data_IF_813980788661
#
_entry.id   IF_813980788661
#
_cell.length_a   1.000
_cell.length_b   1.000
_cell.length_c   1.000
_cell.angle_alpha   90.00
_cell.angle_beta   90.00
_cell.angle_gamma   90.00
#
_symmetry.space_group_name_H-M   'P 1'
#
loop_
_entity.id
_entity.type
_entity.pdbx_description
1 polymer ?
#
# COMPACT_ATOMS: atom_id res chain seq x y z
N UNK A 1 -51.57 -17.62 -15.51
CA UNK A 1 -51.70 -17.41 -14.09
C UNK A 1 -50.20 -18.41 -13.76
N UNK A 2 -49.05 -17.40 -12.98
CA UNK A 2 -49.47 -16.89 -11.80
C UNK A 2 -49.06 -15.56 -11.33
N UNK A 3 -49.36 -14.24 -11.20
CA UNK A 3 -48.98 -12.71 -10.92
C UNK A 3 -48.41 -13.12 -9.59
N UNK A 4 -47.20 -12.46 -9.27
CA UNK A 4 -46.94 -12.69 -7.93
C UNK A 4 -46.74 -10.46 -7.77
N UNK A 5 -47.98 -10.08 -6.82
CA UNK A 5 -48.09 -9.12 -6.98
C UNK A 5 -47.46 -8.44 -5.45
N UNK A 6 -46.66 -7.55 -5.23
CA UNK A 6 -46.13 -7.26 -4.33
C UNK A 6 -46.72 -5.98 -3.62
N UNK A 7 -47.46 -5.99 -2.81
CA UNK A 7 -48.11 -4.73 -2.04
C UNK A 7 -47.31 -3.95 -1.15
N UNK A 8 -46.69 -2.52 -1.90
CA UNK A 8 -46.27 -1.60 -0.72
C UNK A 8 -47.51 -1.00 0.36
N UNK A 9 -47.20 -1.04 1.34
CA UNK A 9 -47.74 -0.45 2.41
C UNK A 9 -47.18 0.46 2.90
N UNK A 10 -47.71 1.52 2.43
CA UNK A 10 -47.07 3.16 3.45
C UNK A 10 -47.71 3.61 4.35
N UNK A 11 -47.26 3.42 5.84
CA UNK A 11 -47.77 3.78 7.22
C UNK A 11 -46.97 5.13 7.35
N UNK A 12 -47.82 6.39 6.79
CA UNK A 12 -47.51 7.76 7.42
C UNK A 12 -47.88 8.19 8.93
N UNK A 13 -47.47 8.62 9.83
CA UNK A 13 -47.45 8.85 10.91
C UNK A 13 -46.97 10.66 11.12
N UNK A 14 -48.01 11.67 11.28
CA UNK A 14 -47.74 13.39 11.14
C UNK A 14 -46.94 13.31 12.26
N UNK A 15 -45.94 14.16 12.56
CA UNK A 15 -45.96 14.78 13.74
C UNK A 15 -45.04 16.07 13.82
N UNK A 16 -45.34 17.18 13.99
CA UNK A 16 -45.01 18.68 13.74
C UNK A 16 -43.78 19.04 14.60
N UNK A 17 -43.23 20.25 14.89
CA UNK A 17 -41.49 20.23 15.12
C UNK A 17 -41.70 21.18 16.49
N UNK A 18 -41.01 20.62 17.64
CA UNK A 18 -40.62 21.08 18.77
C UNK A 18 -39.07 21.80 19.10
N UNK A 19 -39.21 22.99 18.95
CA UNK A 19 -37.69 24.01 19.34
C UNK A 19 -37.82 23.82 20.59
N UNK A 20 -36.16 23.29 20.99
CA UNK A 20 -35.38 23.17 22.19
C UNK A 20 -34.13 23.17 21.97
N UNK A 21 -33.52 24.34 22.05
CA UNK A 21 -32.44 24.73 21.85
C UNK A 21 -31.93 24.11 23.30
N UNK A 22 -30.32 23.33 23.91
CA UNK A 22 -30.01 23.87 24.79
C UNK A 22 -28.48 24.57 24.53
N UNK A 23 -28.45 26.15 25.49
CA UNK A 23 -27.05 26.16 25.97
C UNK A 23 -26.08 25.86 25.66
N UNK A 24 -24.81 26.80 25.50
CA UNK A 24 -23.70 26.62 25.63
C UNK A 24 -23.45 27.12 26.83
N UNK A 25 -22.87 25.69 27.54
CA UNK A 25 -22.26 25.92 28.86
C UNK A 25 -20.64 26.02 29.21
N UNK A 26 -20.24 27.35 28.97
CA UNK A 26 -18.97 27.73 29.25
C UNK A 26 -18.17 27.01 30.09
N UNK A 27 -17.02 26.47 29.58
CA UNK A 27 -15.85 25.64 31.12
C UNK A 27 -14.77 26.92 30.50
N UNK A 28 -14.21 27.29 31.69
CA UNK A 28 -13.29 28.02 31.93
C UNK A 28 -11.55 27.37 31.96
N UNK A 29 -11.11 28.10 31.13
CA UNK A 29 -9.85 27.69 31.56
C UNK A 29 -8.61 27.77 32.82
N UNK A 30 -8.04 26.85 33.29
CA UNK A 30 -7.11 26.93 34.70
C UNK A 30 -5.94 27.73 33.83
N UNK A 31 -5.97 29.31 34.88
CA UNK A 31 -4.67 29.82 34.63
C UNK A 31 -2.98 29.36 34.25
N UNK A 32 -2.37 29.87 33.65
CA UNK A 32 -0.83 29.84 33.88
C UNK A 32 -0.10 30.83 34.72
N UNK A 33 1.00 30.13 35.46
CA UNK A 33 1.85 31.62 36.16
C UNK A 33 3.08 31.23 35.71
N UNK A 34 3.82 32.54 35.23
CA UNK A 34 5.07 33.10 35.43
C UNK A 34 5.08 34.52 35.90
N UNK A 35 6.17 34.75 36.25
CA UNK A 35 7.45 34.40 36.38
C UNK A 35 8.52 34.76 37.65
N UNK A 36 9.57 34.50 37.73
CA UNK A 36 10.79 34.85 39.01
C UNK A 36 11.11 34.83 40.40
N UNK A 37 12.38 35.17 40.38
CA UNK A 37 13.71 34.91 40.32
C UNK A 37 14.85 34.27 40.05
N UNK A 38 15.94 34.73 39.37
CA UNK A 38 17.12 34.57 39.64
C UNK A 38 17.89 34.55 40.57
N UNK A 39 19.04 34.00 41.02
CA UNK A 39 20.38 34.45 42.08
C UNK A 39 21.65 33.62 41.46
N UNK A 40 22.13 35.06 41.09
CA UNK A 40 24.16 35.01 41.04
C UNK A 40 24.65 33.77 41.04
N UNK A 41 25.72 34.47 40.54
CA UNK A 41 27.32 33.69 39.57
C UNK A 41 27.74 33.38 41.21
N UNK A 42 28.46 32.43 41.47
CA UNK A 42 29.75 31.92 42.35
C UNK A 42 30.75 30.68 42.15
N UNK A 43 31.58 31.85 41.47
CA UNK A 43 32.71 30.32 41.26
C UNK A 43 33.16 30.22 42.79
N UNK A 44 33.90 28.82 42.79
CA UNK A 44 35.66 28.88 42.75
C UNK A 44 36.22 27.64 42.25
N UNK A 45 37.03 27.74 41.61
CA UNK A 45 38.51 26.32 41.62
C UNK A 45 38.41 25.08 41.41
N UNK A 46 38.80 24.75 40.16
CA UNK A 46 39.51 23.32 39.72
C UNK A 46 40.57 23.19 41.33
N UNK A 47 40.69 21.72 41.20
CA UNK A 47 41.98 21.26 40.99
C UNK A 47 42.23 20.00 40.08
N UNK A 48 43.60 19.87 39.43
CA UNK A 48 43.46 18.81 38.03
C UNK A 48 43.79 17.61 38.95
N UNK A 49 43.23 16.97 38.34
CA UNK A 49 43.68 15.28 38.14
C UNK A 49 43.59 14.74 36.64
N UNK A 50 44.87 15.27 36.24
CA UNK A 50 45.21 14.44 34.66
C UNK A 50 44.81 13.06 34.62
N UNK A 51 43.77 12.41 34.19
CA UNK A 51 43.57 11.19 33.64
C UNK A 51 43.61 11.15 32.12
N UNK A 52 44.46 10.47 31.78
CA UNK A 52 44.67 10.32 30.04
C UNK A 52 43.20 9.09 29.64
N UNK A 53 42.57 9.52 28.99
CA UNK A 53 41.82 8.27 28.22
C UNK A 53 42.22 7.68 27.19
N UNK A 54 42.24 6.20 27.43
CA UNK A 54 42.55 5.19 26.16
C UNK A 54 41.90 5.88 24.66
N UNK A 55 42.33 5.80 23.52
CA UNK A 55 41.48 6.04 22.26
C UNK A 55 40.51 5.01 22.36
N UNK A 56 39.39 5.87 22.37
CA UNK A 56 38.15 5.68 22.01
C UNK A 56 37.92 4.95 20.47
N UNK A 57 37.77 4.01 20.19
CA UNK A 57 37.44 3.16 18.65
C UNK A 57 36.40 3.70 18.83
N UNK A 58 36.07 4.06 17.30
CA UNK A 58 35.06 5.05 16.49
C UNK A 58 33.52 3.78 16.70
N UNK A 59 32.83 4.46 17.45
CA UNK A 59 31.37 3.43 17.64
C UNK A 59 31.53 3.20 16.14
N UNK A 60 30.52 2.60 15.58
CA UNK A 60 30.46 2.38 14.25
C UNK A 60 29.17 3.13 14.06
N UNK A 61 28.84 4.69 13.56
CA UNK A 61 27.52 4.73 13.25
C UNK A 61 26.71 4.18 12.51
N UNK A 62 25.28 4.45 13.01
CA UNK A 62 24.33 3.67 12.32
C UNK A 62 24.19 3.79 11.29
N UNK A 63 24.18 2.72 10.55
CA UNK A 63 23.67 2.45 9.27
C UNK A 63 22.72 2.71 8.43
N UNK A 64 22.70 3.70 7.82
CA UNK A 64 21.57 4.69 6.96
C UNK A 64 20.98 3.63 5.68
N UNK A 65 20.15 2.73 5.93
CA UNK A 65 19.56 1.76 5.05
C UNK A 65 19.60 2.45 3.66
N UNK A 66 19.60 3.68 3.31
CA UNK A 66 19.73 4.01 1.76
C UNK A 66 21.05 4.34 1.69
N UNK A 67 21.56 3.30 1.05
CA UNK A 67 22.79 2.85 0.06
C UNK A 67 22.14 3.56 -1.34
N UNK A 68 22.49 4.62 -1.78
CA UNK A 68 22.40 5.49 -2.81
C UNK A 68 22.23 4.39 -4.62
N UNK A 69 22.68 3.24 -3.83
CA UNK A 69 23.80 2.60 -5.22
C UNK A 69 22.33 2.33 -6.22
N UNK A 70 22.27 2.58 -7.32
CA UNK A 70 21.22 2.23 -8.47
C UNK A 70 20.31 0.53 -8.03
N UNK A 71 19.60 0.40 -8.06
CA UNK A 71 19.03 -1.24 -7.91
C UNK A 71 18.88 -1.67 -9.57
N UNK A 72 19.77 -2.44 -9.76
CA UNK A 72 19.52 -2.97 -11.01
C UNK A 72 18.28 -3.45 -11.60
N UNK A 73 17.88 -3.13 -12.70
CA UNK A 73 16.45 -3.30 -13.57
C UNK A 73 17.22 -4.64 -13.82
N UNK A 74 17.04 -5.81 -13.39
CA UNK A 74 17.10 -7.38 -13.80
C UNK A 74 16.26 -7.74 -14.35
N UNK A 75 14.65 -7.51 -14.21
CA UNK A 75 13.45 -8.07 -14.75
C UNK A 75 12.82 -6.92 -16.01
N UNK A 76 11.94 -7.35 -16.72
CA UNK A 76 10.97 -6.99 -17.10
C UNK A 76 10.17 -7.37 -17.31
N UNK A 77 8.85 -6.56 -17.21
CA UNK A 77 7.17 -7.46 -17.26
C UNK A 77 6.79 -7.28 -18.95
N UNK A 78 6.20 -8.35 -19.44
CA UNK A 78 5.70 -9.01 -20.80
C UNK A 78 4.59 -8.22 -20.63
N UNK A 79 4.15 -8.04 -22.10
CA UNK A 79 2.87 -7.76 -22.92
C UNK A 79 1.66 -8.42 -22.38
N UNK A 80 1.87 -9.32 -21.76
CA UNK A 80 1.02 -10.15 -20.89
C UNK A 80 1.16 -10.57 -19.51
N UNK A 81 2.03 -9.39 -18.77
CA UNK A 81 2.40 -9.57 -17.72
C UNK A 81 2.57 -10.56 -16.95
N UNK A 82 3.77 -11.01 -17.18
CA UNK A 82 4.26 -11.87 -16.99
C UNK A 82 5.71 -11.28 -16.37
N UNK A 83 6.18 -11.42 -15.43
CA UNK A 83 7.48 -10.97 -15.45
C UNK A 83 8.76 -11.59 -15.48
N UNK A 84 9.72 -11.24 -16.62
CA UNK A 84 10.81 -12.37 -16.77
C UNK A 84 12.14 -11.74 -16.92
N UNK A 85 12.95 -12.47 -16.40
CA UNK A 85 14.88 -11.74 -16.41
C UNK A 85 15.35 -11.21 -17.97
N UNK A 86 16.01 -10.18 -17.87
CA UNK A 86 16.62 -9.54 -18.51
C UNK A 86 17.96 -10.69 -19.47
N UNK A 87 18.56 -11.04 -18.18
CA UNK A 87 19.31 -12.51 -18.84
C UNK A 87 18.84 -13.76 -18.33
N UNK A 88 18.59 -14.47 -19.46
CA UNK A 88 18.21 -15.95 -20.20
C UNK A 88 19.01 -16.77 -18.77
N UNK A 89 20.39 -16.44 -17.51
CA UNK A 89 20.87 -17.08 -17.31
C UNK A 89 20.23 -16.73 -15.48
N UNK A 90 19.59 -16.14 -15.50
CA UNK A 90 18.97 -15.57 -14.20
C UNK A 90 17.40 -16.08 -13.63
N UNK A 91 17.54 -15.50 -12.57
CA UNK A 91 16.28 -16.81 -11.95
C UNK A 91 14.80 -16.35 -12.67
N UNK A 92 14.31 -17.85 -13.53
CA UNK A 92 13.11 -17.28 -13.57
C UNK A 92 11.68 -17.59 -13.03
N UNK A 93 12.14 -18.94 -12.02
CA UNK A 93 11.01 -19.04 -10.80
C UNK A 93 10.80 -18.20 -10.06
N UNK A 94 10.31 -16.88 -10.50
CA UNK A 94 10.03 -15.45 -9.46
C UNK A 94 8.47 -15.34 -10.08
N UNK A 95 7.84 -15.32 -8.93
CA UNK A 95 6.58 -14.22 -8.99
C UNK A 95 6.75 -12.90 -7.88
N UNK A 96 5.50 -12.19 -8.86
CA UNK A 96 5.36 -11.02 -8.41
C UNK A 96 3.98 -10.98 -7.31
N UNK A 97 4.37 -10.43 -5.82
CA UNK A 97 3.26 -10.29 -4.84
C UNK A 97 2.09 -8.39 -5.39
N UNK A 98 1.09 -8.84 -5.37
CA UNK A 98 0.48 -7.58 -5.90
C UNK A 98 -1.17 -7.19 -5.10
N UNK A 99 -1.54 -6.68 -4.24
CA UNK A 99 -2.55 -6.13 -3.42
C UNK A 99 -3.65 -4.83 -3.76
N UNK A 100 -4.65 -4.97 -4.27
CA UNK A 100 -5.29 -3.96 -4.83
C UNK A 100 -6.48 -3.61 -3.56
N UNK A 101 -6.79 -2.62 -3.60
CA UNK A 101 -8.16 -2.21 -2.79
C UNK A 101 -7.61 -1.23 -1.00
N UNK A 102 -6.29 -1.63 -1.11
CA UNK A 102 -5.90 -1.04 -0.14
C UNK A 102 -5.73 0.83 0.58
N UNK A 103 -5.16 1.10 1.40
CA UNK A 103 -4.96 0.27 2.81
C UNK A 103 -6.49 0.47 3.17
N UNK A 104 -7.04 -0.70 3.84
CA UNK A 104 -8.20 -0.54 4.51
C UNK A 104 -8.51 -0.58 5.72
N UNK A 105 -7.59 -1.48 6.64
CA UNK A 105 -7.92 -2.00 8.00
C UNK A 105 -6.52 -2.29 8.70
N UNK A 106 -6.07 -1.40 10.05
CA UNK A 106 -4.93 -1.18 10.39
C UNK A 106 -4.45 -3.08 10.84
N UNK A 107 -5.31 -3.55 12.05
CA UNK A 107 -4.84 -4.78 12.36
C UNK A 107 -4.76 -5.57 10.92
N UNK A 108 -5.58 -5.73 9.65
CA UNK A 108 -5.44 -6.29 8.84
C UNK A 108 -4.40 -6.56 7.59
N UNK A 109 -3.80 -4.74 7.44
CA UNK A 109 -2.65 -4.43 7.18
C UNK A 109 -1.34 -4.85 7.67
N UNK A 110 -1.76 -4.90 9.06
CA UNK A 110 -0.30 -5.29 9.97
C UNK A 110 0.08 -6.88 9.61
N UNK A 111 -1.12 -7.64 10.24
CA UNK A 111 -0.92 -9.34 10.12
C UNK A 111 -0.42 -9.67 8.35
N UNK A 112 -1.00 -8.74 7.65
CA UNK A 112 -0.64 -9.26 6.28
C UNK A 112 1.28 -8.62 5.92
N UNK A 113 1.32 -7.45 6.30
CA UNK A 113 2.90 -6.82 6.79
C UNK A 113 3.91 -7.67 7.44
N UNK A 114 3.44 -8.39 8.35
CA UNK A 114 3.82 -9.20 9.38
C UNK A 114 4.11 -10.59 8.59
N UNK A 115 3.34 -11.12 7.73
CA UNK A 115 3.20 -12.59 6.84
C UNK A 115 4.41 -12.12 6.03
N UNK A 116 4.23 -11.28 5.01
CA UNK A 116 5.16 -10.53 4.51
C UNK A 116 6.65 -10.52 4.71
N UNK A 117 6.60 -10.00 5.69
CA UNK A 117 8.55 -9.81 6.70
C UNK A 117 8.64 -11.20 6.66
N UNK A 118 8.03 -12.16 7.47
CA UNK A 118 8.46 -13.68 7.52
C UNK A 118 8.94 -14.94 6.48
N UNK A 119 8.39 -13.68 5.44
CA UNK A 119 8.40 -14.31 4.28
C UNK A 119 10.00 -13.88 3.03
N UNK A 120 10.41 -12.76 3.75
CA UNK A 120 11.27 -11.78 3.09
C UNK A 120 10.77 -11.13 2.03
N UNK A 121 9.34 -11.34 1.90
CA UNK A 121 8.53 -11.14 0.55
C UNK A 121 8.50 -9.12 0.18
N UNK A 122 8.68 -9.22 -0.82
CA UNK A 122 8.25 -7.28 -1.37
C UNK A 122 7.02 -7.47 -1.91
N UNK A 123 6.19 -6.64 -2.10
CA UNK A 123 4.70 -6.58 -2.70
C UNK A 123 4.31 -4.99 -3.18
N UNK A 124 3.68 -5.05 -3.84
CA UNK A 124 3.57 -3.61 -4.42
C UNK A 124 1.94 -3.56 -4.20
N UNK A 125 1.49 -2.82 -3.35
CA UNK A 125 -0.02 -2.00 -2.78
C UNK A 125 -0.73 -1.26 -3.52
N UNK A 126 -1.72 -1.82 -4.73
CA UNK A 126 -2.13 -0.61 -5.46
C UNK A 126 -3.25 -0.18 -4.42
N UNK A 127 -2.57 1.26 -4.22
CA UNK A 127 -3.63 2.30 -3.36
C UNK A 127 -4.67 2.70 -3.68
N UNK A 128 -5.65 2.85 -3.40
CA UNK A 128 -7.02 4.12 -3.45
C UNK A 128 -6.84 4.98 -3.15
N UNK A 129 -7.02 6.17 -3.65
CA UNK A 129 -6.42 7.80 -2.95
C UNK A 129 -7.89 8.24 -1.74
N UNK A 130 -8.92 7.86 -2.12
CA UNK A 130 -10.11 7.53 -1.01
C UNK A 130 -10.13 7.09 0.61
N UNK A 131 -9.45 6.05 0.18
CA UNK A 131 -8.57 5.06 1.86
C UNK A 131 -7.61 6.00 2.37
N UNK A 132 -6.44 6.56 1.48
CA UNK A 132 -5.32 7.13 1.65
C UNK A 132 -5.84 8.22 2.71
N UNK A 133 -6.39 8.88 1.74
CA UNK A 133 -7.09 10.17 2.65
C UNK A 133 -8.13 9.87 3.98
N UNK A 134 -8.86 8.80 3.79
CA UNK A 134 -8.90 8.33 5.65
C UNK A 134 -8.35 7.94 6.73
N UNK A 135 -7.32 7.45 6.07
CA UNK A 135 -6.18 6.50 6.86
C UNK A 135 -4.70 6.65 6.57
N UNK A 136 -4.38 7.98 6.46
CA UNK A 136 -3.08 8.17 5.65
C UNK A 136 -1.66 7.55 6.52
N UNK A 137 -2.11 7.29 8.00
CA UNK A 137 -0.72 6.33 8.61
C UNK A 137 -0.78 4.99 8.02
N UNK A 138 -1.88 4.41 7.55
CA UNK A 138 -1.60 3.09 6.89
C UNK A 138 -0.94 2.72 5.72
N UNK A 139 -0.46 4.27 5.13
CA UNK A 139 -0.11 4.28 3.73
C UNK A 139 1.54 4.47 4.17
N UNK A 140 1.50 5.09 5.29
CA UNK A 140 3.01 5.05 5.71
C UNK A 140 3.64 4.13 6.21
N UNK A 141 2.68 3.01 7.00
CA UNK A 141 2.91 1.65 7.42
C UNK A 141 3.53 1.01 6.64
N UNK A 142 3.21 0.82 5.04
CA UNK A 142 3.10 0.08 4.33
C UNK A 142 4.51 1.22 3.63
N UNK A 143 5.00 1.76 3.86
CA UNK A 143 6.32 2.51 2.96
C UNK A 143 7.15 2.03 3.98
N UNK A 144 7.27 2.52 5.71
CA UNK A 144 8.14 2.00 6.69
C UNK A 144 8.47 1.10 6.74
N UNK A 145 7.13 -0.45 6.01
CA UNK A 145 8.16 -2.07 6.22
C UNK A 145 8.60 -2.03 4.73
N UNK A 146 9.12 -1.16 3.91
CA UNK A 146 9.95 -1.36 2.64
C UNK A 146 9.06 -1.90 1.69
N UNK A 147 7.85 -1.97 1.95
CA UNK A 147 6.83 -1.85 0.45
C UNK A 147 6.68 -1.09 -0.45
N UNK A 148 6.48 -1.34 -1.56
CA UNK A 148 6.42 -0.82 -2.99
C UNK A 148 4.84 -0.12 -2.42
N UNK A 149 4.62 1.20 -3.35
CA UNK A 149 2.93 2.11 -3.03
C UNK A 149 3.19 1.72 -5.01
N UNK A 150 1.88 1.16 -5.33
CA UNK A 150 1.44 1.47 -6.81
C UNK A 150 -0.23 2.39 -6.64
N UNK A 151 -0.08 3.22 -7.62
CA UNK A 151 -1.66 3.92 -7.70
C UNK A 151 -2.65 2.99 -8.60
N UNK A 152 -4.22 2.47 -7.67
CA UNK A 152 -4.84 2.23 -7.89
C UNK A 152 -6.14 3.12 -8.56
N UNK A 153 -6.47 4.36 -8.69
CA UNK A 153 -6.89 5.63 -9.13
C UNK A 153 -7.79 6.11 -7.51
N UNK A 154 -8.13 7.16 -7.78
CA UNK A 154 -8.65 7.75 -6.58
C UNK A 154 -9.91 7.45 -6.11
N UNK A 155 -10.93 7.03 -6.58
CA UNK A 155 -12.23 6.59 -6.30
C UNK A 155 -12.50 5.20 -6.88
N UNK A 156 -11.64 4.46 -7.02
CA UNK A 156 -11.83 3.15 -7.75
C UNK A 156 -12.95 2.85 -8.76
N UNK A 157 -12.96 4.27 -9.92
CA UNK A 157 -14.24 4.10 -11.11
C UNK A 157 -13.55 3.37 -12.35
N UNK A 158 -14.14 3.19 -12.87
CA UNK A 158 -13.86 2.77 -14.25
C UNK A 158 -13.33 3.79 -15.54
N UNK A 159 -12.37 3.87 -15.40
CA UNK A 159 -11.66 4.69 -16.04
C UNK A 159 -11.82 4.88 -17.40
N UNK A 160 -12.08 3.62 -17.76
CA UNK A 160 -12.03 3.27 -19.36
C UNK A 160 -13.46 3.91 -19.97
N UNK A 161 -14.44 4.14 -18.84
CA UNK A 161 -15.43 4.91 -19.17
C UNK A 161 -15.58 6.59 -18.98
N UNK A 162 -14.79 7.28 -18.66
CA UNK A 162 -14.37 8.50 -18.10
C UNK A 162 -13.85 9.56 -19.26
N UNK A 163 -13.43 10.71 -18.91
CA UNK A 163 -13.13 11.52 -19.94
C UNK A 163 -11.65 11.65 -19.20
N UNK A 164 -10.50 12.68 -20.43
CA UNK A 164 -9.30 12.63 -19.89
C UNK A 164 -9.23 13.73 -18.44
N UNK A 165 -9.63 14.75 -18.48
CA UNK A 165 -9.89 15.18 -16.97
C UNK A 165 -10.20 14.93 -16.06
N UNK A 166 -11.45 13.94 -15.77
CA UNK A 166 -11.17 12.92 -14.94
C UNK A 166 -10.39 11.53 -14.40
N UNK A 167 -10.00 11.39 -15.81
CA UNK A 167 -9.08 9.97 -15.63
C UNK A 167 -7.33 10.66 -15.32
N UNK A 168 -7.01 12.00 -15.84
CA UNK A 168 -5.79 12.96 -14.75
C UNK A 168 -6.10 12.81 -13.60
N UNK A 169 -7.28 13.58 -13.14
CA UNK A 169 -7.62 13.84 -11.67
C UNK A 169 -7.53 12.42 -10.83
N UNK A 170 -7.77 11.44 -11.52
CA UNK A 170 -8.01 10.07 -10.81
C UNK A 170 -6.41 9.17 -10.90
N UNK A 171 -5.89 9.70 -11.33
CA UNK A 171 -4.52 9.33 -11.36
C UNK A 171 -3.58 10.32 -10.46
N UNK A 172 -3.58 11.36 -10.74
CA UNK A 172 -2.64 12.59 -10.22
C UNK A 172 -2.75 13.01 -9.15
N UNK A 173 -4.21 12.84 -8.43
CA UNK A 173 -3.96 12.73 -7.20
C UNK A 173 -3.95 11.93 -5.97
N UNK A 174 -3.61 10.86 -6.86
CA UNK A 174 -3.01 10.27 -6.11
C UNK A 174 -1.31 9.94 -6.09
N UNK A 175 -0.72 10.29 -7.45
CA UNK A 175 0.65 10.37 -6.77
C UNK A 175 0.94 11.54 -5.96
N UNK A 176 0.04 12.52 -6.14
CA UNK A 176 0.37 13.79 -5.68
C UNK A 176 -0.03 13.39 -3.91
N UNK A 177 -0.99 12.79 -3.52
CA UNK A 177 -0.95 12.02 -1.69
C UNK A 177 0.21 11.50 -1.28
N UNK A 178 0.17 10.85 -1.93
CA UNK A 178 1.81 9.46 -1.79
C UNK A 178 2.80 9.87 -1.94
N UNK A 179 3.02 10.77 -2.61
CA UNK A 179 4.28 11.80 -2.38
C UNK A 179 4.56 12.85 -1.03
N UNK A 180 3.49 13.67 -1.30
CA UNK A 180 3.06 14.21 0.40
C UNK A 180 3.79 13.46 1.42
N UNK A 181 3.11 12.57 1.53
CA UNK A 181 3.15 11.51 2.81
C UNK A 181 4.07 10.37 3.07
N UNK A 182 4.78 10.05 1.83
CA UNK A 182 6.15 9.29 1.87
C UNK A 182 7.51 10.16 1.26
N UNK A 183 7.29 10.96 0.22
CA UNK A 183 8.33 11.10 -0.39
C UNK A 183 8.85 10.75 -1.28
N UNK A 184 7.81 9.53 -2.11
CA UNK A 184 8.15 8.93 -3.46
C UNK A 184 6.96 8.85 -3.79
N UNK A 185 6.74 8.62 -5.91
CA UNK A 185 6.17 8.52 -6.34
C UNK A 185 6.13 7.38 -6.82
N UNK A 186 4.38 6.71 -6.35
CA UNK A 186 4.42 5.82 -7.43
C UNK A 186 4.65 5.30 -8.88
N UNK A 187 5.30 4.37 -9.32
CA UNK A 187 5.89 4.19 -10.58
C UNK A 187 5.48 2.66 -10.79
N UNK A 188 3.93 2.24 -10.50
CA UNK A 188 3.36 1.34 -11.06
C UNK A 188 1.79 1.85 -11.20
N UNK A 189 1.45 1.26 -11.92
CA UNK A 189 -0.10 1.55 -12.10
C UNK A 189 -1.02 0.45 -12.41
N UNK A 190 -2.28 0.02 -11.63
CA UNK A 190 -3.06 -0.53 -12.12
C UNK A 190 -4.52 -0.47 -12.28
N UNK A 191 -5.14 -0.09 -13.13
CA UNK A 191 -6.44 0.29 -13.47
C UNK A 191 -7.60 -0.44 -12.61
N UNK A 192 -8.54 0.45 -11.61
CA UNK A 192 -9.45 -0.65 -11.51
C UNK A 192 -10.31 -1.24 -12.23
N UNK A 193 -10.97 -2.65 -12.11
CA UNK A 193 -11.31 -3.78 -12.78
C UNK A 193 -10.59 -4.51 -14.03
N UNK A 194 -9.18 -3.80 -13.74
CA UNK A 194 -8.48 -4.06 -15.02
C UNK A 194 -8.63 -3.28 -15.79
N UNK A 195 -9.40 -2.38 -16.23
CA UNK A 195 -10.05 -1.91 -16.86
C UNK A 195 -9.53 -0.26 -17.79
N UNK A 196 -8.67 -0.37 -19.12
CA UNK A 196 -8.29 0.78 -19.41
C UNK A 196 -8.13 0.81 -21.12
N UNK A 197 -8.71 2.47 -21.26
CA UNK A 197 -8.45 2.50 -22.88
C UNK A 197 -7.00 3.45 -23.37
N UNK A 198 -7.20 3.72 -24.17
CA UNK A 198 -6.02 4.43 -24.75
C UNK A 198 -5.45 5.48 -23.46
N UNK A 199 -6.62 6.50 -23.57
CA UNK A 199 -6.17 8.11 -22.98
C UNK A 199 -5.93 7.28 -21.77
N UNK A 200 -6.15 6.13 -20.71
CA UNK A 200 -5.78 6.05 -19.45
C UNK A 200 -4.29 5.64 -19.53
N UNK A 201 -3.88 4.85 -20.59
CA UNK A 201 -2.22 4.38 -20.79
C UNK A 201 -1.62 5.37 -21.26
N UNK A 202 -2.01 6.40 -21.84
CA UNK A 202 -1.41 7.73 -22.34
C UNK A 202 -0.73 8.29 -21.29
N UNK A 203 -2.26 8.43 -20.15
CA UNK A 203 -2.02 9.39 -18.60
C UNK A 203 -0.59 8.82 -18.17
N UNK A 204 -0.92 7.11 -17.60
CA UNK A 204 -0.02 6.77 -17.61
C UNK A 204 1.40 6.73 -17.83
N UNK A 205 1.61 6.32 -18.73
CA UNK A 205 3.21 6.58 -19.39
C UNK A 205 3.51 7.82 -19.39
N UNK A 206 2.88 9.69 -19.88
CA UNK A 206 2.75 10.57 -19.32
C UNK A 206 3.70 10.78 -17.51
N UNK A 207 3.01 9.86 -16.94
CA UNK A 207 3.05 10.23 -15.60
C UNK A 207 4.56 9.07 -14.84
N UNK A 208 5.27 8.68 -16.04
CA UNK A 208 6.45 7.48 -15.86
C UNK A 208 5.93 6.38 -15.16
N UNK A 209 5.06 5.61 -14.98
CA UNK A 209 4.39 4.36 -14.26
C UNK A 209 4.43 3.52 -15.18
N UNK A 210 4.81 2.25 -14.72
CA UNK A 210 4.10 1.01 -15.27
C UNK A 210 2.94 0.43 -15.40
N UNK A 211 1.86 0.48 -16.40
CA UNK A 211 0.58 -0.28 -16.80
C UNK A 211 0.32 -1.45 -16.28
N UNK A 212 0.18 -2.15 -15.45
CA UNK A 212 0.10 -3.35 -15.31
C UNK A 212 -1.64 -3.63 -15.30
N UNK A 213 -1.93 -5.38 -15.27
CA UNK A 213 -3.37 -6.32 -14.64
C UNK A 213 -2.30 -7.36 -13.75
N UNK A 214 -2.59 -8.24 -13.94
CA UNK A 214 -1.96 -9.68 -13.83
C UNK A 214 -2.20 -10.78 -14.60
N UNK A 215 -1.13 -11.88 -14.63
CA UNK A 215 -1.05 -13.13 -15.25
C UNK A 215 -1.26 -14.47 -14.28
N UNK A 216 -1.81 -13.92 -13.12
CA UNK A 216 -2.23 -14.73 -11.93
C UNK A 216 -3.31 -14.16 -11.31
N UNK A 217 -4.71 -14.87 -11.16
CA UNK A 217 -5.70 -14.07 -10.31
C UNK A 217 -6.10 -14.80 -9.45
N UNK A 218 -6.24 -14.38 -7.95
CA UNK A 218 -6.94 -15.24 -6.63
C UNK A 218 -8.14 -15.22 -6.83
N UNK A 219 -9.01 -14.64 -7.63
CA UNK A 219 -9.94 -14.81 -7.64
C UNK A 219 -11.02 -14.21 -5.93
N UNK A 220 -10.22 -13.43 -5.31
CA UNK A 220 -10.38 -13.51 -3.70
C UNK A 220 -11.56 -12.95 -3.75
N UNK A 221 -12.13 -11.89 -4.63
CA UNK A 221 -13.67 -11.14 -4.80
C UNK A 221 -14.51 -12.59 -5.40
N UNK A 222 -14.52 -13.21 -5.70
CA UNK A 222 -15.26 -14.33 -6.26
C UNK A 222 -15.99 -14.76 -5.22
N UNK A 223 -17.57 -15.41 -5.12
CA UNK A 223 -18.35 -15.54 -3.98
C UNK A 223 -17.90 -17.71 -3.82
N UNK A 224 -17.51 -17.73 -4.88
CA UNK A 224 -17.20 -19.40 -4.78
C UNK A 224 -15.41 -19.92 -4.23
N UNK A 225 -14.85 -18.50 -3.62
CA UNK A 225 -13.30 -18.18 -3.51
C UNK A 225 -13.16 -17.63 -2.12
N UNK A 226 -13.50 -17.00 -1.77
CA UNK A 226 -14.04 -16.45 -0.23
C UNK A 226 -13.58 -16.72 0.81
N UNK A 227 -13.09 -17.63 0.79
CA UNK A 227 -12.25 -18.24 1.96
C UNK A 227 -10.71 -18.98 1.53
N UNK A 228 -10.00 -19.30 2.62
CA UNK A 228 -8.23 -19.17 2.46
C UNK A 228 -7.85 -20.24 1.53
N UNK A 229 -8.32 -21.72 1.84
CA UNK A 229 -8.00 -22.92 0.64
C UNK A 229 -8.83 -21.95 -0.74
N UNK A 230 -9.46 -21.95 -0.90
CA UNK A 230 -10.19 -21.14 -2.16
C UNK A 230 -8.59 -20.19 -3.03
N UNK A 231 -8.76 -18.93 -1.89
CA UNK A 231 -7.30 -18.07 -2.16
C UNK A 231 -6.06 -19.03 -2.93
N UNK A 232 -5.84 -20.16 -2.08
CA UNK A 232 -4.67 -20.94 -2.38
C UNK A 232 -4.77 -21.81 -3.32
N UNK A 233 -6.05 -22.32 -4.05
CA UNK A 233 -6.14 -23.16 -4.64
C UNK A 233 -6.19 -22.56 -6.41
N UNK A 234 -6.67 -21.59 -6.29
CA UNK A 234 -6.72 -20.66 -7.25
C UNK A 234 -5.46 -20.02 -7.99
N UNK A 235 -4.72 -19.24 -6.73
CA UNK A 235 -3.36 -19.44 -7.25
C UNK A 235 -2.78 -20.28 -7.68
N UNK A 236 -2.34 -21.38 -7.18
CA UNK A 236 -1.60 -22.93 -7.23
C UNK A 236 -2.11 -22.93 -8.25
N UNK A 237 -3.30 -23.12 -9.00
CA UNK A 237 -3.62 -23.75 -10.12
C UNK A 237 -3.24 -22.88 -11.50
N UNK A 238 -3.23 -21.42 -11.56
CA UNK A 238 -2.73 -20.78 -12.51
C UNK A 238 -1.24 -20.69 -12.06
N UNK A 239 -0.27 -21.11 -11.34
CA UNK A 239 1.17 -21.13 -11.26
C UNK A 239 2.10 -20.69 -11.74
N UNK A 240 2.90 -20.36 -12.71
CA UNK A 240 4.12 -20.42 -13.55
C UNK A 240 5.03 -19.47 -13.35
N UNK A 241 6.36 -19.73 -13.68
CA UNK A 241 7.68 -18.51 -13.74
C UNK A 241 7.08 -17.23 -14.44
N UNK A 242 7.61 -16.11 -13.40
CA UNK A 242 7.15 -15.08 -13.77
C UNK A 242 5.81 -14.28 -13.47
N UNK A 243 4.58 -15.44 -12.58
CA UNK A 243 3.43 -14.55 -12.25
C UNK A 243 3.44 -13.71 -11.62
N UNK A 244 2.27 -12.67 -12.01
CA UNK A 244 2.19 -11.14 -11.52
C UNK A 244 0.87 -12.18 -10.98
N UNK A 245 0.83 -12.07 -9.76
CA UNK A 245 -0.20 -12.60 -8.64
C UNK A 245 -1.26 -11.34 -8.13
N UNK A 246 -2.50 -11.02 -8.41
CA UNK A 246 -3.55 -10.71 -7.82
C UNK A 246 -3.82 -10.72 -6.75
N UNK A 247 -4.00 -10.03 -6.07
CA UNK A 247 -4.84 -10.14 -4.51
C UNK A 247 -5.21 -9.30 -4.18
N UNK A 248 -6.28 -9.07 -3.41
CA UNK A 248 -6.58 -7.96 -2.54
C UNK A 248 -6.36 -8.07 -0.48
N UNK A 249 -6.76 -6.37 -0.40
CA UNK A 249 -6.89 -6.67 1.66
C UNK A 249 -7.92 -7.12 1.50
N UNK A 250 -8.18 -8.51 2.14
CA UNK A 250 -9.49 -8.65 2.65
C UNK A 250 -8.88 -10.30 3.30
N UNK A 251 -10.05 -10.42 4.62
CA UNK A 251 -9.71 -11.21 5.50
C UNK A 251 -9.04 -12.92 5.27
N UNK A 252 -9.70 -13.39 4.23
CA UNK A 252 -9.88 -14.84 3.55
C UNK A 252 -8.17 -14.71 3.31
N UNK A 253 -8.07 -13.91 2.54
CA UNK A 253 -6.43 -13.27 1.29
C UNK A 253 -5.44 -13.48 2.88
N UNK A 254 -5.78 -12.59 4.07
CA UNK A 254 -5.00 -12.14 4.90
C UNK A 254 -4.52 -13.90 5.53
N UNK A 255 -5.58 -14.69 5.79
CA UNK A 255 -5.58 -15.91 6.12
C UNK A 255 -5.03 -17.17 5.51
N UNK A 256 -5.15 -17.11 4.28
CA UNK A 256 -4.66 -17.74 3.61
C UNK A 256 -3.33 -17.59 3.13
N UNK A 257 -2.40 -16.45 3.44
CA UNK A 257 -1.17 -16.02 2.82
C UNK A 257 0.14 -16.71 3.40
N UNK A 258 0.21 -16.80 4.61
CA UNK A 258 1.54 -17.57 5.15
C UNK A 258 1.50 -19.12 4.20
N UNK A 259 0.37 -19.75 4.66
CA UNK A 259 0.35 -21.10 3.62
C UNK A 259 0.46 -21.24 2.16
N UNK A 260 -0.18 -19.72 1.66
CA UNK A 260 0.20 -19.59 -0.02
C UNK A 260 1.63 -19.37 -0.02
N UNK A 261 2.09 -18.22 0.88
CA UNK A 261 3.54 -18.21 0.52
C UNK A 261 4.70 -19.70 0.58
N UNK A 262 4.48 -20.07 1.79
CA UNK A 262 4.92 -21.53 1.82
C UNK A 262 5.13 -22.61 0.86
N UNK A 263 3.85 -22.48 0.41
CA UNK A 263 3.59 -23.46 -0.93
C UNK A 263 4.42 -23.07 -2.34
N UNK A 264 4.41 -21.70 -2.80
CA UNK A 264 5.21 -21.16 -3.58
C UNK A 264 6.75 -21.38 -3.58
N UNK A 265 7.12 -21.02 -2.34
CA UNK A 265 8.51 -21.54 -1.92
C UNK A 265 8.57 -22.98 -1.94
N UNK A 266 7.82 -23.97 -1.81
CA UNK A 266 7.97 -25.69 -1.81
C UNK A 266 8.15 -25.91 -3.13
N UNK A 267 7.23 -24.98 -4.48
CA UNK A 267 7.53 -25.19 -5.38
C UNK A 267 8.60 -24.72 -6.49
N UNK A 268 9.74 -24.25 -5.37
CA UNK A 268 11.21 -23.65 -5.63
C UNK A 268 11.18 -21.92 -6.61
N UNK A 269 9.93 -21.54 -6.19
CA UNK A 269 9.84 -19.82 -6.64
C UNK A 269 10.51 -19.10 -5.29
N UNK A 270 11.07 -17.96 -5.72
CA UNK A 270 11.11 -16.64 -4.85
C UNK A 270 10.33 -15.62 -5.14
N UNK A 271 10.04 -14.71 -4.18
CA UNK A 271 9.37 -13.47 -4.20
C UNK A 271 10.33 -11.83 -5.08
N UNK A 272 9.79 -12.08 -6.26
CA UNK A 272 10.42 -10.82 -7.09
C UNK A 272 10.19 -9.59 -6.27
N UNK A 273 11.30 -8.63 -5.59
CA UNK A 273 11.45 -7.20 -4.90
C UNK A 273 11.35 -6.26 -6.56
N UNK A 274 9.88 -5.87 -6.38
CA UNK A 274 9.32 -4.88 -7.37
C UNK A 274 10.32 -3.73 -7.96
N UNK A 275 11.72 -3.24 -7.27
CA UNK A 275 12.38 -2.39 -7.27
C UNK A 275 13.23 -2.94 -8.53
N UNK A 276 13.26 -4.24 -8.97
CA UNK A 276 14.40 -4.46 -9.87
C UNK A 276 13.58 -5.06 -11.29
N UNK A 277 12.35 -4.17 -11.05
CA UNK A 277 11.58 -4.44 -12.29
C UNK A 277 11.68 -3.32 -13.38
N UNK A 278 12.33 -3.32 -14.60
CA UNK A 278 12.40 -2.40 -15.59
C UNK A 278 10.96 -1.38 -15.63
N UNK A 279 10.98 0.06 -15.72
CA UNK A 279 9.39 0.85 -16.02
C UNK A 279 8.78 0.53 -17.19
N UNK A 280 9.60 -0.33 -18.15
CA UNK A 280 9.11 -0.19 -19.74
C UNK A 280 8.76 -1.71 -19.61
N UNK A 281 7.70 -1.95 -20.44
CA UNK A 281 7.26 -3.49 -20.68
C UNK A 281 7.92 -3.65 -21.71
N UNK A 282 8.13 -4.81 -21.95
CA UNK A 282 8.34 -5.41 -23.61
C UNK A 282 7.68 -6.72 -24.35
#
# INVERSE_FOLDING_TARGET
MLLIVVILTAIGCSGKPGTNTPELANQQEPAVPSPDPTPEVVTPNVPDVTTTPAPTEPEPEPENPLNNEPIAQNYHMTSNYYIKPNDENDNKKVVLLTFDDGPKEEKMLTDLLDILDKHNAKAIFFVNGYRIKQNPELLKLIHDRGQIIGNHAWDHINLKKENAEKIDQQISDVQTIVKELTGELPVFFRPPFGAANDEVRAKVKEAGMLFMTWSNGSLDWADNVRKPQGVIDSVMEQLAPGSNILMHEVAWTVEALDALLTKIEEQGYSFIDPRVIELEAR
#
